data_IF_400949142321
#
_entry.id   IF_400949142321
#
_cell.length_a   1.000
_cell.length_b   1.000
_cell.length_c   1.000
_cell.angle_alpha   90.00
_cell.angle_beta   90.00
_cell.angle_gamma   90.00
#
_symmetry.space_group_name_H-M   'P 1'
#
loop_
_entity.id
_entity.type
_entity.pdbx_description
1 polymer ?
#
# COMPACT_ATOMS: atom_id res chain seq x y z
N UNK A 1 -14.50 -14.49 29.15
CA UNK A 1 -14.73 -13.18 29.64
C UNK A 1 -15.30 -12.14 28.49
N UNK A 2 -16.26 -11.61 28.35
CA UNK A 2 -16.98 -10.41 27.88
C UNK A 2 -16.29 -9.26 28.10
N UNK A 3 -16.02 -8.43 26.77
CA UNK A 3 -16.09 -6.84 26.97
C UNK A 3 -17.02 -6.49 27.64
N UNK A 4 -16.43 -5.52 28.46
CA UNK A 4 -17.68 -4.35 28.53
C UNK A 4 -18.19 -3.76 27.80
N UNK A 5 -18.86 -2.90 28.05
CA UNK A 5 -19.51 -1.68 26.72
C UNK A 5 -19.00 -1.17 26.27
N UNK A 6 -18.18 -0.12 27.26
CA UNK A 6 -17.07 0.53 27.01
C UNK A 6 -15.61 0.12 26.48
N UNK A 7 -15.33 -1.11 26.49
CA UNK A 7 -14.51 -1.32 25.80
C UNK A 7 -14.69 -1.91 24.80
N UNK A 8 -15.97 -2.15 24.11
CA UNK A 8 -16.72 -2.74 22.97
C UNK A 8 -16.64 -1.38 22.04
N UNK A 9 -17.44 -0.63 22.25
CA UNK A 9 -16.97 0.77 22.10
C UNK A 9 -15.72 1.54 21.40
N UNK A 10 -14.92 1.25 22.41
CA UNK A 10 -13.12 1.63 21.86
C UNK A 10 -12.85 0.62 20.66
N UNK A 11 -13.59 -0.99 20.86
CA UNK A 11 -12.66 -1.44 20.29
C UNK A 11 -13.38 -1.31 18.50
N UNK A 12 -14.36 -1.38 18.83
CA UNK A 12 -15.12 -0.96 17.41
C UNK A 12 -14.67 0.37 16.85
N UNK A 13 -14.20 1.22 17.52
CA UNK A 13 -13.84 2.87 16.99
C UNK A 13 -12.10 2.29 16.29
N UNK A 14 -11.24 1.66 16.93
CA UNK A 14 -10.30 1.13 16.74
C UNK A 14 -10.43 0.85 15.12
N UNK A 15 -11.49 -0.27 15.04
CA UNK A 15 -11.31 -1.42 14.43
C UNK A 15 -12.09 -0.57 12.83
N UNK A 16 -12.88 0.29 13.31
CA UNK A 16 -13.27 1.38 11.66
C UNK A 16 -12.15 1.80 11.48
N UNK A 17 -11.06 2.93 12.36
CA UNK A 17 -9.91 3.77 11.73
C UNK A 17 -9.29 2.95 11.12
N UNK A 18 -8.68 1.79 11.88
CA UNK A 18 -7.70 0.63 10.66
C UNK A 18 -8.25 -0.47 9.40
N UNK A 19 -9.51 -0.28 9.23
CA UNK A 19 -10.17 -0.68 8.07
C UNK A 19 -10.11 0.40 7.09
N UNK A 20 -10.73 1.25 7.48
CA UNK A 20 -10.91 2.55 6.29
C UNK A 20 -9.58 3.36 6.40
N UNK A 21 -8.20 3.47 6.87
CA UNK A 21 -7.43 4.18 6.89
C UNK A 21 -6.07 3.42 6.48
N UNK A 22 -6.08 2.23 7.08
CA UNK A 22 -4.61 1.58 7.45
C UNK A 22 -4.63 -0.04 6.56
N UNK A 23 -5.75 -0.62 6.17
CA UNK A 23 -5.91 -2.12 5.94
C UNK A 23 -6.46 -0.99 4.41
N UNK A 24 -5.40 -2.44 3.75
CA UNK A 24 -5.24 -2.59 2.07
C UNK A 24 -6.76 -3.73 1.75
N UNK A 25 -7.57 -3.38 0.60
CA UNK A 25 -8.29 -4.31 0.00
C UNK A 25 -7.92 -4.26 -1.59
N UNK A 26 -8.04 -5.82 -1.82
CA UNK A 26 -7.48 -5.93 -3.08
C UNK A 26 -8.05 -6.01 -4.26
N UNK A 27 -9.75 -6.06 -3.65
CA UNK A 27 -11.04 -5.25 -4.34
C UNK A 27 -10.96 -3.85 -5.01
N UNK A 28 -10.06 -3.22 -3.85
CA UNK A 28 -9.75 -1.97 -4.31
C UNK A 28 -8.28 -1.68 -4.64
N UNK A 29 -7.66 -2.39 -5.81
CA UNK A 29 -6.62 -2.70 -6.20
C UNK A 29 -5.51 -2.13 -5.06
N UNK A 30 -5.75 -2.47 -4.38
CA UNK A 30 -5.01 -3.02 -2.65
C UNK A 30 -4.52 -0.89 -2.78
N UNK A 31 -5.52 -0.79 -2.61
CA UNK A 31 -6.19 0.90 -2.01
C UNK A 31 -6.82 0.65 -0.44
N UNK A 32 -6.61 1.54 0.36
CA UNK A 32 -7.32 1.90 1.26
C UNK A 32 -9.10 2.67 1.14
N UNK A 33 -9.93 1.82 1.97
CA UNK A 33 -11.37 2.22 1.61
C UNK A 33 -11.16 4.16 1.32
N UNK A 34 -10.39 4.92 2.03
CA UNK A 34 -9.74 6.61 2.69
C UNK A 34 -9.53 6.57 1.19
N UNK A 35 -8.62 6.43 0.63
CA UNK A 35 -8.27 6.52 -0.82
C UNK A 35 -8.48 6.82 -2.10
N UNK A 36 -9.95 5.74 -2.09
CA UNK A 36 -10.81 5.62 -2.72
C UNK A 36 -12.09 6.55 -2.84
N UNK A 37 -12.40 6.75 -1.54
CA UNK A 37 -13.20 7.67 -1.09
C UNK A 37 -12.76 9.17 -1.35
N UNK A 38 -11.80 9.61 -1.51
CA UNK A 38 -11.18 10.39 -1.43
C UNK A 38 -10.65 11.23 -3.10
N UNK A 39 -11.19 10.01 -3.40
CA UNK A 39 -10.46 9.96 -5.17
C UNK A 39 -8.85 9.73 -5.61
N UNK A 40 -8.28 9.49 -4.44
CA UNK A 40 -6.84 9.58 -4.98
C UNK A 40 -6.03 8.49 -6.16
N UNK A 41 -7.30 7.32 -6.47
CA UNK A 41 -6.70 5.73 -6.91
C UNK A 41 -5.80 6.22 -8.03
N UNK A 42 -6.21 7.06 -9.13
CA UNK A 42 -5.48 7.31 -10.13
C UNK A 42 -4.20 7.84 -10.10
N UNK A 43 -3.87 8.76 -8.85
CA UNK A 43 -2.92 9.35 -8.54
C UNK A 43 -1.59 7.93 -7.92
N UNK A 44 -2.22 7.18 -6.79
CA UNK A 44 -1.72 6.51 -6.43
C UNK A 44 -1.41 5.64 -7.62
N UNK A 45 -1.55 5.50 -8.11
CA UNK A 45 -1.70 3.77 -9.21
C UNK A 45 -0.54 4.89 -10.14
N UNK A 46 -0.59 5.59 -10.70
CA UNK A 46 0.41 6.66 -11.42
C UNK A 46 1.67 6.73 -10.85
N UNK A 47 2.02 6.74 -9.22
CA UNK A 47 3.45 6.76 -8.49
C UNK A 47 3.54 5.28 -8.27
N UNK A 48 2.66 4.30 -8.32
CA UNK A 48 3.50 2.90 -8.31
C UNK A 48 3.77 2.37 -9.72
N UNK A 49 3.29 2.63 -10.66
CA UNK A 49 3.80 2.49 -12.02
C UNK A 49 5.33 3.34 -12.20
N UNK A 50 5.30 4.51 -11.69
CA UNK A 50 6.69 5.35 -12.08
C UNK A 50 8.03 4.72 -10.89
N UNK A 51 7.70 4.11 -9.95
CA UNK A 51 8.68 3.49 -8.83
C UNK A 51 8.42 1.94 -9.83
N UNK A 52 7.77 1.50 -10.34
CA UNK A 52 8.33 0.23 -10.96
C UNK A 52 9.12 0.30 -11.82
N UNK A 53 8.41 0.79 -13.00
CA UNK A 53 9.61 1.32 -13.82
C UNK A 53 11.17 1.98 -13.69
N UNK A 54 11.14 2.51 -12.15
CA UNK A 54 12.75 3.34 -11.93
C UNK A 54 13.36 1.76 -11.12
N UNK A 55 12.78 0.91 -10.39
CA UNK A 55 13.33 -0.24 -10.09
C UNK A 55 13.79 -1.47 -10.86
N UNK A 56 13.18 -1.24 -11.93
CA UNK A 56 13.47 -2.28 -13.34
C UNK A 56 14.61 -1.76 -13.86
N UNK A 57 14.33 -0.23 -14.09
CA UNK A 57 15.99 0.16 -14.67
C UNK A 57 16.94 0.24 -14.27
N UNK A 58 16.86 0.58 -13.28
CA UNK A 58 17.75 0.24 -12.10
C UNK A 58 18.78 -0.66 -12.03
N UNK A 59 17.64 -2.18 -11.81
CA UNK A 59 18.07 -3.72 -11.68
C UNK A 59 19.24 -4.02 -12.89
N UNK A 60 18.32 -3.42 -14.30
CA UNK A 60 19.16 -3.46 -15.75
C UNK A 60 19.94 -3.14 -15.69
N UNK A 61 20.59 -1.99 -15.22
CA UNK A 61 22.03 -1.01 -14.97
C UNK A 61 22.86 -1.77 -14.52
N UNK A 62 22.51 -2.10 -12.84
CA UNK A 62 23.11 -2.78 -12.43
C UNK A 62 23.92 -3.93 -12.89
N UNK A 63 23.09 -4.44 -13.26
CA UNK A 63 23.26 -6.30 -14.02
C UNK A 63 24.39 -6.33 -14.86
N UNK A 64 24.39 -5.44 -16.36
CA UNK A 64 24.89 -4.86 -16.77
C UNK A 64 26.20 -4.52 -16.55
N UNK A 65 26.34 -3.71 -15.33
CA UNK A 65 27.87 -2.84 -14.68
C UNK A 65 28.66 -4.15 -14.31
N UNK A 66 27.33 -5.32 -13.35
CA UNK A 66 28.44 -6.45 -12.74
C UNK A 66 28.99 -7.32 -14.50
N UNK A 67 28.21 -7.36 -15.20
CA UNK A 67 28.46 -8.44 -16.14
C UNK A 67 30.27 -7.75 -17.11
N UNK A 68 30.08 -6.57 -16.60
CA UNK A 68 30.96 -5.78 -17.42
C UNK A 68 32.60 -5.92 -16.07
N UNK A 69 32.02 -5.66 -15.07
CA UNK A 69 33.33 -5.96 -14.31
C UNK A 69 33.51 -7.35 -14.11
N UNK A 70 32.51 -8.09 -14.32
CA UNK A 70 32.90 -9.93 -13.90
C UNK A 70 33.97 -10.34 -15.75
N UNK A 71 34.11 -9.47 -16.11
CA UNK A 71 34.78 -9.45 -18.04
C UNK A 71 36.28 -9.13 -17.85
#
# INVERSE_FOLDING_TARGET
MTLSPSELEKAIEQWVEYYNERRFHESLDNLTPKDVYLGLSDQIKKIREITKQKSIKNRIYKNKMIKYQTK
#
